data_IF_759816256152
#
_entry.id   IF_759816256152
#
_cell.length_a   1.000
_cell.length_b   1.000
_cell.length_c   1.000
_cell.angle_alpha   90.00
_cell.angle_beta   90.00
_cell.angle_gamma   90.00
#
_symmetry.space_group_name_H-M   'P 1'
#
loop_
_entity.id
_entity.type
_entity.pdbx_description
1 polymer ?
#
# COMPACT_ATOMS: atom_id res chain seq x y z
N UNK A 1 5.16 -4.12 1.33
CA UNK A 1 6.34 -3.36 0.68
C UNK A 1 7.56 -3.41 1.32
N UNK A 2 8.62 -3.95 0.92
CA UNK A 2 10.13 -3.84 1.39
C UNK A 2 10.86 -2.88 0.00
N UNK A 3 11.80 -2.08 0.89
CA UNK A 3 13.54 -1.66 0.09
C UNK A 3 14.02 -2.32 0.81
N UNK A 4 15.03 -2.83 0.59
CA UNK A 4 16.45 -3.35 0.22
C UNK A 4 17.07 -1.80 1.17
N UNK A 5 17.64 -2.15 2.45
CA UNK A 5 18.21 -1.38 3.01
C UNK A 5 19.31 -0.44 2.55
N UNK A 6 20.17 -0.73 2.01
CA UNK A 6 21.02 -0.09 1.06
C UNK A 6 20.49 0.99 -0.35
N UNK A 7 19.28 0.80 -0.09
CA UNK A 7 18.24 1.78 -1.39
C UNK A 7 17.47 2.18 -0.05
N UNK A 8 16.75 2.16 1.23
CA UNK A 8 16.11 3.01 1.93
C UNK A 8 16.14 4.65 1.67
N UNK A 9 15.23 5.57 1.97
CA UNK A 9 15.22 6.79 1.94
C UNK A 9 15.72 7.42 0.77
N UNK A 10 15.71 6.71 -0.11
CA UNK A 10 15.47 7.20 -1.75
C UNK A 10 14.59 7.76 -2.29
N UNK A 11 13.27 7.73 -1.80
CA UNK A 11 12.16 7.82 -2.41
C UNK A 11 11.60 6.08 -2.93
N UNK A 12 12.08 5.50 -3.25
CA UNK A 12 11.88 4.52 -3.58
C UNK A 12 10.86 3.55 -3.60
N UNK A 13 10.18 3.25 -2.11
CA UNK A 13 9.11 2.95 -2.16
C UNK A 13 7.52 3.72 -2.54
N UNK A 14 8.28 5.19 -2.72
CA UNK A 14 7.17 5.83 -3.20
C UNK A 14 7.08 5.69 -4.83
N UNK A 15 8.00 5.31 -5.42
CA UNK A 15 8.41 5.13 -6.74
C UNK A 15 7.39 4.03 -7.54
N UNK A 16 7.45 2.75 -6.38
CA UNK A 16 7.65 1.54 -6.62
C UNK A 16 5.71 1.45 -6.21
N UNK A 17 5.54 1.79 -5.23
CA UNK A 17 3.75 2.03 -4.52
C UNK A 17 3.30 3.35 -6.41
N UNK A 18 3.62 3.98 -6.54
CA UNK A 18 3.03 4.52 -7.84
C UNK A 18 2.94 4.46 -9.17
N UNK A 19 3.79 3.71 -9.30
CA UNK A 19 4.05 2.23 -10.32
C UNK A 19 3.26 1.55 -10.83
N UNK A 20 2.67 0.87 -9.57
CA UNK A 20 1.73 -0.44 -9.17
C UNK A 20 0.52 0.17 -9.26
N UNK A 21 -0.23 1.83 -8.60
CA UNK A 21 -1.12 1.80 -8.64
C UNK A 21 -1.23 2.57 -10.38
N UNK A 22 -0.82 3.13 -10.44
CA UNK A 22 -1.09 3.35 -12.14
C UNK A 22 -0.88 1.92 -13.25
N UNK A 23 -0.08 0.86 -12.77
CA UNK A 23 -0.17 -0.57 -13.71
C UNK A 23 -1.58 -0.77 -13.01
N UNK A 24 -1.92 -0.74 -11.51
CA UNK A 24 -3.60 -1.66 -12.00
C UNK A 24 -4.88 -0.71 -12.41
N UNK A 25 -4.69 0.59 -12.08
CA UNK A 25 -5.13 1.69 -12.89
C UNK A 25 -5.87 1.46 -14.49
N UNK A 26 -4.28 0.78 -14.98
CA UNK A 26 -4.60 0.56 -16.34
C UNK A 26 -5.07 -0.95 -17.13
N UNK A 27 -5.52 -1.96 -16.13
CA UNK A 27 -5.44 -2.79 -16.09
C UNK A 27 -7.00 -3.47 -15.45
N UNK A 28 -7.21 -2.85 -14.79
CA UNK A 28 -8.48 -2.99 -13.62
C UNK A 28 -9.68 -3.17 -14.67
N UNK A 29 -10.67 -3.94 -14.27
CA UNK A 29 -12.05 -3.48 -14.38
C UNK A 29 -12.79 -2.77 -13.28
N UNK A 30 -14.15 -1.94 -13.81
CA UNK A 30 -14.73 -1.13 -12.60
C UNK A 30 -15.01 -2.18 -11.59
N UNK A 31 -14.40 -1.42 -10.14
CA UNK A 31 -15.10 -2.11 -8.80
C UNK A 31 -13.70 -2.88 -8.30
N UNK A 32 -12.69 -3.25 -9.02
CA UNK A 32 -11.28 -3.80 -8.21
C UNK A 32 -11.27 -3.14 -6.88
N UNK A 33 -10.88 -3.89 -5.83
CA UNK A 33 -11.15 -3.68 -4.95
C UNK A 33 -9.26 -3.82 -4.22
N UNK A 34 -8.40 -2.55 -3.91
CA UNK A 34 -7.11 -2.88 -3.47
C UNK A 34 -6.83 -2.81 -2.05
N UNK A 35 -6.67 -3.65 -1.20
CA UNK A 35 -6.29 -3.71 0.20
C UNK A 35 -4.80 -3.79 0.94
N UNK A 36 -4.19 -3.44 1.74
CA UNK A 36 -3.19 -3.65 2.34
C UNK A 36 -3.16 -3.69 3.69
N UNK A 37 -2.50 -4.16 4.98
CA UNK A 37 -1.73 -4.35 6.26
C UNK A 37 -1.08 -2.81 6.20
N UNK A 38 -1.25 -2.02 6.86
CA UNK A 38 -0.34 -0.77 6.77
C UNK A 38 0.34 -0.72 8.22
N UNK A 39 1.15 -1.12 8.57
CA UNK A 39 2.75 -0.85 9.03
C UNK A 39 2.25 0.50 9.52
N UNK A 40 2.73 1.14 10.74
CA UNK A 40 2.75 2.29 11.04
C UNK A 40 3.72 3.34 9.99
N UNK A 41 4.69 2.67 10.13
CA UNK A 41 5.79 3.49 9.14
C UNK A 41 5.47 3.77 7.60
N UNK A 42 4.74 2.43 7.16
CA UNK A 42 4.23 2.63 5.72
C UNK A 42 2.89 3.67 5.60
N UNK A 43 1.76 3.56 6.65
CA UNK A 43 0.78 4.68 6.59
C UNK A 43 0.74 5.89 5.73
N UNK A 44 1.68 6.50 6.02
CA UNK A 44 1.84 7.76 5.88
C UNK A 44 2.09 8.06 3.84
N UNK A 45 2.61 6.69 3.40
CA UNK A 45 3.10 6.64 2.10
C UNK A 45 1.68 6.13 1.84
N UNK A 46 1.24 5.36 1.77
CA UNK A 46 -0.08 4.49 1.29
C UNK A 46 -1.04 5.56 1.04
N UNK A 47 -1.22 6.22 2.20
CA UNK A 47 -2.28 7.83 1.88
C UNK A 47 -2.18 8.45 1.27
N UNK A 48 -0.79 8.81 0.67
CA UNK A 48 -0.16 9.79 -0.17
C UNK A 48 -0.36 9.09 -1.57
N UNK A 49 -1.02 7.61 -1.81
CA UNK A 49 -1.36 6.91 -3.46
C UNK A 49 -2.68 6.99 -2.95
N UNK A 50 -3.84 7.46 -2.20
CA UNK A 50 -5.07 7.21 -1.98
C UNK A 50 -6.17 6.10 -1.40
N UNK A 51 -4.61 5.11 -0.96
CA UNK A 51 -5.72 4.36 0.38
C UNK A 51 -5.94 5.07 1.41
N UNK A 52 -7.04 4.43 1.58
CA UNK A 52 -7.67 4.69 2.96
C UNK A 52 -8.29 3.72 4.10
N UNK A 53 -8.22 4.12 5.68
CA UNK A 53 -8.57 3.04 6.38
C UNK A 53 -9.71 2.22 6.14
N UNK A 54 -9.98 1.53 6.19
CA UNK A 54 -11.23 0.71 6.04
C UNK A 54 -12.10 0.19 7.45
N UNK A 55 -11.46 0.79 8.37
CA UNK A 55 -12.02 0.68 9.89
C UNK A 55 -12.73 1.88 10.25
N UNK A 56 -13.96 1.53 10.80
CA UNK A 56 -14.13 0.34 11.72
C UNK A 56 -14.79 -0.57 11.24
N UNK A 57 -15.29 -0.15 9.76
CA UNK A 57 -16.04 -1.02 9.02
C UNK A 57 -15.34 -2.56 8.57
N UNK A 58 -14.45 -2.96 8.74
CA UNK A 58 -13.54 -3.99 8.43
C UNK A 58 -11.59 -3.53 9.20
N UNK A 59 -11.53 -4.91 10.26
CA UNK A 59 -10.50 -4.74 10.42
C UNK A 59 -9.10 -5.62 9.88
N UNK A 60 -7.99 -5.39 10.00
CA UNK A 60 -6.89 -6.61 9.83
C UNK A 60 -7.04 -7.39 10.85
N UNK A 61 -6.75 -8.95 10.77
CA UNK A 61 -6.35 -10.12 12.15
C UNK A 61 -5.19 -10.83 11.54
N UNK A 62 -4.24 -11.36 12.26
CA UNK A 62 -3.68 -11.87 12.90
C UNK A 62 -3.29 -12.80 13.40
N UNK A 63 -2.76 -14.43 13.16
CA UNK A 63 -2.55 -15.06 14.32
C UNK A 63 -1.08 -15.85 14.27
N UNK A 64 -0.12 -15.79 15.17
CA UNK A 64 1.23 -16.22 15.35
C UNK A 64 1.22 -17.56 15.84
N UNK A 65 1.40 -18.65 15.63
CA UNK A 65 1.86 -19.91 16.00
C UNK A 65 2.89 -20.45 16.42
#
# INVERSE_FOLDING_TARGET
>A
MAVATEHQRRGLGDIILARLMERIREVATPGVWVSLLADPPGKKLYARHGLVETAPGSVGMAILL
#
